data_IF_833327280008
#
_entry.id   IF_833327280008
#
_cell.length_a   1.000
_cell.length_b   1.000
_cell.length_c   1.000
_cell.angle_alpha   90.00
_cell.angle_beta   90.00
_cell.angle_gamma   90.00
#
_symmetry.space_group_name_H-M   'P 1'
#
loop_
_entity.id
_entity.type
_entity.pdbx_description
1 polymer ?
#
# COMPACT_ATOMS: atom_id res chain seq x y z
N UNK A 1 -24.86 -22.52 40.47
CA UNK A 1 -23.46 -22.26 40.22
C UNK A 1 -23.31 -21.71 38.62
N UNK A 2 -23.09 -20.66 38.42
CA UNK A 2 -23.14 -20.30 37.18
C UNK A 2 -21.73 -20.23 36.31
N UNK A 3 -21.79 -21.51 35.12
CA UNK A 3 -20.80 -21.83 34.35
C UNK A 3 -20.41 -20.88 33.41
N UNK A 4 -19.54 -20.06 33.83
CA UNK A 4 -18.75 -18.83 32.93
C UNK A 4 -18.84 -18.85 31.17
N UNK A 5 -19.95 -18.54 30.34
CA UNK A 5 -19.53 -18.38 29.10
C UNK A 5 -18.61 -18.47 28.40
N UNK A 6 -17.36 -19.64 28.06
CA UNK A 6 -16.50 -19.24 27.38
C UNK A 6 -16.00 -18.46 26.69
N UNK A 7 -14.72 -17.91 26.58
CA UNK A 7 -13.94 -16.98 26.49
C UNK A 7 -13.11 -17.58 24.82
N UNK A 8 -14.44 -16.81 24.02
CA UNK A 8 -14.56 -17.37 22.71
C UNK A 8 -13.02 -16.83 21.85
N UNK A 9 -12.24 -18.17 21.34
CA UNK A 9 -10.64 -17.56 21.00
C UNK A 9 -10.86 -16.67 20.07
N UNK A 10 -10.23 -15.56 20.51
CA UNK A 10 -10.12 -14.56 19.60
C UNK A 10 -8.71 -15.39 18.89
N UNK A 11 -8.50 -15.08 17.44
CA UNK A 11 -8.11 -15.31 16.42
C UNK A 11 -6.85 -15.15 17.26
N UNK A 12 -5.42 -15.41 16.59
CA UNK A 12 -4.43 -14.87 17.20
C UNK A 12 -3.45 -14.08 15.93
N UNK A 13 -3.29 -13.15 16.69
CA UNK A 13 -2.16 -11.98 15.60
C UNK A 13 -1.46 -12.82 14.63
N UNK A 14 -1.63 -12.12 13.11
CA UNK A 14 -1.05 -12.27 12.10
C UNK A 14 0.64 -11.19 12.66
N UNK A 15 1.49 -12.39 12.96
CA UNK A 15 2.67 -11.74 12.36
C UNK A 15 3.41 -11.25 11.42
N UNK A 16 3.68 -10.13 10.67
CA UNK A 16 4.21 -10.07 9.87
C UNK A 16 5.59 -9.21 10.14
N UNK A 17 6.67 -9.95 8.87
CA UNK A 17 8.15 -9.74 8.80
C UNK A 17 8.47 -8.35 7.57
N UNK A 18 8.80 -6.98 7.94
CA UNK A 18 9.08 -6.21 7.09
C UNK A 18 10.74 -5.92 7.14
N UNK A 19 11.22 -5.62 6.19
CA UNK A 19 12.73 -4.83 6.13
C UNK A 19 12.19 -3.81 6.44
N UNK A 20 13.22 -3.06 7.40
CA UNK A 20 12.99 -1.61 7.46
C UNK A 20 12.58 -0.47 6.28
N UNK A 21 13.31 -0.48 4.87
CA UNK A 21 12.99 0.27 4.22
C UNK A 21 11.56 0.13 3.97
N UNK A 22 11.16 -1.06 3.55
CA UNK A 22 9.35 -1.37 3.49
C UNK A 22 8.66 -1.07 4.51
N UNK A 23 9.09 -0.96 5.54
CA UNK A 23 8.25 -0.78 7.15
C UNK A 23 7.95 1.13 6.46
N UNK A 24 9.27 1.52 6.50
CA UNK A 24 9.12 3.24 6.32
C UNK A 24 8.48 3.78 4.97
N UNK A 25 8.51 3.12 3.87
CA UNK A 25 7.66 3.25 3.11
C UNK A 25 6.24 3.04 3.22
N UNK A 26 5.59 1.96 3.76
CA UNK A 26 4.49 2.10 4.58
C UNK A 26 4.22 3.07 5.01
N UNK A 27 4.50 2.93 6.19
CA UNK A 27 4.52 3.95 7.28
C UNK A 27 4.10 5.53 6.72
N UNK A 28 5.12 6.16 6.00
CA UNK A 28 4.99 7.28 5.13
C UNK A 28 3.70 7.32 4.55
N UNK A 29 3.15 6.26 3.92
CA UNK A 29 1.80 5.93 2.98
C UNK A 29 0.68 6.22 4.23
N UNK A 30 0.50 5.61 5.27
CA UNK A 30 -0.50 5.35 6.04
C UNK A 30 -0.13 6.82 6.99
N UNK A 31 0.52 6.93 7.26
CA UNK A 31 0.40 8.78 7.93
C UNK A 31 -0.02 9.73 6.79
N UNK A 32 0.28 9.57 5.76
CA UNK A 32 -0.50 10.36 4.48
C UNK A 32 -1.85 9.99 4.48
N UNK A 33 -2.47 8.80 4.60
CA UNK A 33 -3.80 8.32 4.41
C UNK A 33 -4.44 8.77 5.92
N UNK A 34 -3.55 8.66 7.25
CA UNK A 34 -4.48 9.40 8.13
C UNK A 34 -4.51 10.54 8.93
N UNK A 35 -3.55 11.22 7.96
CA UNK A 35 -3.72 12.92 7.90
C UNK A 35 -5.19 13.09 6.90
N UNK A 36 -5.19 12.14 6.07
CA UNK A 36 -6.35 12.89 4.93
C UNK A 36 -7.44 12.69 5.58
N UNK A 37 -7.57 11.37 6.47
CA UNK A 37 -8.92 11.10 7.26
C UNK A 37 -9.44 11.99 8.17
N UNK A 38 -8.22 12.55 9.02
CA UNK A 38 -8.79 13.19 10.14
C UNK A 38 -9.00 12.53 11.22
N UNK A 39 -9.31 12.78 12.14
CA UNK A 39 -9.46 12.26 13.82
C UNK A 39 -10.67 11.20 13.95
N UNK A 40 -10.98 10.58 12.55
CA UNK A 40 -12.47 9.62 12.71
C UNK A 40 -11.99 8.47 13.34
N UNK A 41 -12.89 8.17 14.65
CA UNK A 41 -12.18 7.79 15.67
C UNK A 41 -11.80 5.70 15.77
N UNK A 42 -11.90 5.59 14.58
CA UNK A 42 -11.83 3.85 13.56
C UNK A 42 -9.98 3.82 14.27
N UNK A 43 -9.54 2.33 15.02
CA UNK A 43 -8.07 2.00 15.20
C UNK A 43 -7.36 2.01 14.38
N UNK A 44 -6.81 2.66 13.58
CA UNK A 44 -5.79 2.41 12.02
C UNK A 44 -4.60 1.90 12.17
N UNK A 45 -3.98 1.13 11.51
CA UNK A 45 -2.68 0.53 11.54
C UNK A 45 -1.85 1.28 11.62
N UNK A 46 -1.82 2.56 11.17
CA UNK A 46 -0.58 3.42 11.52
C UNK A 46 -0.83 3.84 13.01
N UNK A 47 -2.10 4.00 14.05
CA UNK A 47 -1.71 4.06 14.90
C UNK A 47 -1.31 3.25 15.68
N UNK A 48 -1.72 2.09 15.45
CA UNK A 48 -1.29 0.17 16.07
C UNK A 48 0.05 0.52 16.25
N UNK A 49 1.05 1.05 14.56
CA UNK A 49 2.20 0.57 14.54
C UNK A 49 3.36 1.89 14.88
N UNK A 50 2.55 2.78 15.23
CA UNK A 50 3.48 4.30 15.63
C UNK A 50 4.45 4.15 16.56
N UNK A 51 4.58 3.36 17.61
CA UNK A 51 5.33 2.80 18.52
C UNK A 51 6.97 2.39 17.82
N UNK A 52 6.32 1.17 17.34
CA UNK A 52 7.83 0.82 16.26
C UNK A 52 8.03 1.97 15.21
N UNK A 53 7.45 2.77 14.99
CA UNK A 53 8.03 4.04 13.75
C UNK A 53 8.85 4.54 14.34
N UNK A 54 8.37 4.98 15.56
CA UNK A 54 9.37 6.29 16.16
C UNK A 54 10.72 5.49 16.73
N UNK A 55 10.69 4.15 17.02
CA UNK A 55 11.91 3.34 17.34
C UNK A 55 12.49 3.66 16.60
N UNK A 56 12.48 3.10 15.01
CA UNK A 56 13.18 3.08 13.83
C UNK A 56 13.55 4.38 13.45
N UNK A 57 12.61 5.50 13.31
CA UNK A 57 13.08 6.61 12.95
C UNK A 57 13.91 7.43 13.69
N UNK A 58 13.78 7.33 15.00
CA UNK A 58 14.99 7.69 16.05
C UNK A 58 16.19 6.88 15.85
N UNK A 59 16.35 5.39 15.60
CA UNK A 59 17.45 4.54 15.45
C UNK A 59 17.87 4.92 13.97
N UNK A 60 17.47 5.33 12.84
CA UNK A 60 17.51 5.75 11.28
C UNK A 60 18.10 7.17 11.78
N UNK A 61 17.62 8.30 12.32
CA UNK A 61 18.13 9.60 12.37
C UNK A 61 19.45 9.77 13.19
N UNK A 62 19.54 8.65 14.08
CA UNK A 62 21.00 8.92 15.14
C UNK A 62 22.39 8.03 14.18
N UNK A 63 21.93 7.20 13.51
CA UNK A 63 23.10 6.19 12.12
C UNK A 63 23.07 6.78 11.63
N UNK A 64 21.89 7.59 10.54
CA UNK A 64 22.30 8.60 9.21
C UNK A 64 23.01 9.84 9.58
N UNK A 65 23.55 9.86 10.57
CA UNK A 65 24.36 11.07 11.12
C UNK A 65 25.89 10.89 11.46
N UNK A 66 26.04 9.26 11.17
CA UNK A 66 27.52 9.32 12.18
C UNK A 66 28.04 8.40 10.98
N UNK A 67 26.99 7.23 10.15
CA UNK A 67 27.85 6.16 9.16
C UNK A 67 26.61 5.81 8.06
N UNK A 68 27.26 6.27 7.37
CA UNK A 68 26.48 5.52 5.77
C UNK A 68 26.13 4.31 5.61
N UNK A 69 26.99 3.44 5.99
CA UNK A 69 26.88 2.16 5.95
C UNK A 69 26.33 1.78 6.85
N UNK A 70 26.56 1.54 7.89
CA UNK A 70 24.98 1.10 9.24
C UNK A 70 24.13 1.81 9.00
N UNK A 71 23.43 3.43 8.44
CA UNK A 71 22.18 3.44 7.78
C UNK A 71 22.04 2.18 6.57
N UNK A 72 22.80 2.15 5.98
CA UNK A 72 22.36 1.26 4.56
C UNK A 72 22.13 0.00 4.61
N UNK A 73 22.68 -0.66 6.19
CA UNK A 73 22.53 -2.24 6.37
C UNK A 73 21.19 -2.41 7.23
N UNK A 74 20.75 -1.00 8.21
CA UNK A 74 19.69 -0.89 8.80
C UNK A 74 18.50 -1.05 7.75
N UNK A 75 18.41 -0.43 6.66
CA UNK A 75 18.10 -0.08 5.74
C UNK A 75 17.19 -1.08 5.36
N UNK A 76 18.04 -2.25 4.58
CA UNK A 76 18.15 -2.96 3.36
C UNK A 76 18.40 -4.55 4.58
N UNK A 77 18.52 -4.58 5.69
CA UNK A 77 19.32 -6.24 5.91
C UNK A 77 18.26 -6.21 7.29
N UNK A 78 17.94 -5.32 8.21
CA UNK A 78 17.01 -5.26 9.10
C UNK A 78 15.76 -5.38 9.12
N UNK A 79 14.97 -6.07 9.87
CA UNK A 79 13.19 -6.39 9.74
C UNK A 79 12.72 -6.03 10.76
N UNK A 80 11.73 -5.34 10.79
CA UNK A 80 10.73 -5.11 11.84
C UNK A 80 9.58 -6.16 12.39
N UNK A 81 9.70 -6.69 12.75
CA UNK A 81 8.37 -7.66 13.19
C UNK A 81 7.33 -6.90 14.03
N UNK A 82 5.93 -7.18 13.44
CA UNK A 82 4.44 -6.33 13.40
C UNK A 82 3.81 -7.27 14.07
N UNK A 83 2.45 -6.99 14.14
CA UNK A 83 1.49 -7.54 14.93
C UNK A 83 0.30 -6.85 13.75
N UNK A 84 -0.72 -7.97 12.85
CA UNK A 84 -2.13 -7.56 12.68
C UNK A 84 -2.97 -8.52 13.28
N UNK A 85 -4.02 -7.74 14.47
CA UNK A 85 -4.45 -7.91 15.07
C UNK A 85 -6.27 -8.97 14.38
N UNK A 86 -6.46 -8.32 13.42
CA UNK A 86 -7.68 -7.65 12.15
C UNK A 86 -7.21 -8.22 11.47
N UNK A 87 -8.05 -8.90 10.36
CA UNK A 87 -8.56 -8.88 8.82
C UNK A 87 -8.72 -7.34 8.48
N UNK A 88 -9.00 -6.44 9.05
CA UNK A 88 -9.04 -4.76 8.29
C UNK A 88 -7.84 -5.12 8.51
N UNK A 89 -6.79 -5.16 9.31
CA UNK A 89 -5.74 -4.24 9.13
C UNK A 89 -4.77 -4.75 8.13
N UNK A 90 -4.53 -6.13 7.59
CA UNK A 90 -4.05 -6.73 6.91
C UNK A 90 -4.96 -6.45 5.83
N UNK A 91 -6.40 -5.79 5.67
CA UNK A 91 -6.75 -5.28 4.32
C UNK A 91 -6.64 -3.90 3.75
N UNK A 92 -6.30 -3.05 4.95
CA UNK A 92 -5.53 -2.02 5.17
C UNK A 92 -4.35 -1.81 4.69
N UNK A 93 -3.00 -2.89 5.32
CA UNK A 93 -2.10 -3.09 4.69
C UNK A 93 -1.89 -3.78 3.23
N UNK A 94 -2.52 -4.64 2.97
CA UNK A 94 -2.61 -4.77 1.17
C UNK A 94 -2.52 -3.62 0.14
N UNK A 95 -3.46 -2.45 0.69
CA UNK A 95 -4.34 -1.75 0.21
C UNK A 95 -3.15 -0.64 0.33
N UNK A 96 -2.51 -0.44 1.16
CA UNK A 96 -1.36 0.48 1.06
C UNK A 96 -0.24 0.57 0.39
N UNK A 97 0.07 -0.92 0.34
CA UNK A 97 1.09 -1.77 -0.63
C UNK A 97 0.74 -1.58 -1.80
N UNK A 98 -0.65 -1.71 -2.42
CA UNK A 98 -1.00 -1.33 -3.60
C UNK A 98 -0.83 0.25 -4.13
N UNK A 99 -0.85 1.10 -3.24
CA UNK A 99 -1.15 2.95 -3.47
C UNK A 99 0.54 3.07 -3.98
N UNK A 100 1.33 2.13 -3.58
CA UNK A 100 2.76 2.80 -3.07
C UNK A 100 3.13 2.18 -4.37
N UNK A 101 3.08 0.74 -4.61
CA UNK A 101 3.01 0.01 -6.27
C UNK A 101 3.05 1.06 -7.21
N UNK A 102 1.37 1.80 -7.21
CA UNK A 102 0.64 1.94 -8.33
C UNK A 102 1.63 3.77 -8.64
N UNK A 103 2.51 4.53 -7.30
CA UNK A 103 3.04 5.59 -7.55
C UNK A 103 4.64 5.33 -7.82
N UNK A 104 5.03 4.15 -7.74
CA UNK A 104 6.18 3.80 -7.98
C UNK A 104 5.94 3.58 -9.47
N UNK A 105 5.03 2.78 -10.33
CA UNK A 105 4.42 2.33 -11.90
C UNK A 105 4.94 3.93 -12.10
N UNK A 106 4.18 4.92 -11.75
CA UNK A 106 4.08 6.43 -12.63
C UNK A 106 5.42 7.07 -12.26
N UNK A 107 6.13 7.27 -11.10
CA UNK A 107 7.58 7.53 -11.46
C UNK A 107 8.19 6.33 -11.61
N UNK A 108 8.31 5.43 -12.48
CA UNK A 108 8.90 4.95 -13.37
C UNK A 108 8.62 5.61 -14.65
N UNK A 109 7.47 5.57 -14.95
CA UNK A 109 7.09 6.49 -15.89
C UNK A 109 7.92 7.67 -16.47
N UNK A 110 7.92 8.37 -15.40
CA UNK A 110 8.46 9.76 -15.10
C UNK A 110 9.87 9.91 -15.66
N UNK A 111 10.59 8.74 -14.84
CA UNK A 111 11.70 9.09 -14.70
C UNK A 111 12.67 8.49 -15.93
N UNK A 112 12.25 9.26 -17.14
CA UNK A 112 12.98 8.65 -18.47
C UNK A 112 14.20 8.96 -18.47
N UNK A 113 15.60 8.59 -18.63
CA UNK A 113 16.59 9.35 -19.04
C UNK A 113 17.64 8.96 -17.52
N UNK A 114 17.48 8.42 -16.98
CA UNK A 114 18.19 8.19 -15.63
C UNK A 114 17.60 6.98 -15.05
N UNK A 115 18.80 5.95 -15.63
CA UNK A 115 19.16 4.31 -15.70
C UNK A 115 19.28 4.23 -13.95
N UNK A 116 19.79 4.72 -13.43
CA UNK A 116 20.15 4.34 -11.49
C UNK A 116 18.70 4.17 -11.03
N UNK A 117 18.24 5.92 -11.12
CA UNK A 117 17.10 6.31 -10.71
C UNK A 117 15.73 4.48 -11.09
N UNK A 118 16.37 4.91 -12.16
CA UNK A 118 15.10 3.36 -12.87
C UNK A 118 15.36 1.95 -12.38
N UNK A 119 16.57 1.80 -12.11
CA UNK A 119 16.78 0.36 -11.50
C UNK A 119 16.12 0.30 -10.03
N UNK A 120 16.78 1.79 -9.04
CA UNK A 120 16.04 1.64 -7.49
C UNK A 120 14.47 1.58 -7.49
N UNK A 121 13.86 2.71 -8.84
CA UNK A 121 12.85 1.94 -8.12
C UNK A 121 11.52 0.87 -9.08
N UNK A 122 12.55 -0.15 -9.42
CA UNK A 122 11.97 -0.98 -10.36
C UNK A 122 12.50 -1.96 -8.81
N UNK A 123 13.63 -1.86 -8.37
CA UNK A 123 13.92 -2.89 -7.36
C UNK A 123 12.56 -2.80 -6.33
N UNK A 124 12.58 -1.69 -5.60
CA UNK A 124 11.52 -1.45 -4.82
C UNK A 124 10.28 -1.93 -5.37
N UNK A 125 9.46 -1.57 -6.11
CA UNK A 125 8.30 -2.04 -7.30
C UNK A 125 8.27 -3.58 -7.26
N UNK A 126 9.34 -4.41 -7.56
CA UNK A 126 9.26 -5.43 -7.02
C UNK A 126 9.73 -6.51 -5.85
N UNK A 127 9.96 -6.11 -5.02
CA UNK A 127 9.95 -6.03 -3.60
C UNK A 127 8.81 -5.70 -2.78
N UNK A 128 8.60 -4.88 -3.13
CA UNK A 128 6.59 -4.75 -2.73
C UNK A 128 5.71 -5.31 -3.24
N UNK A 129 5.93 -5.80 -4.57
CA UNK A 129 4.72 -6.52 -5.11
C UNK A 129 5.31 -8.26 -4.68
N UNK A 130 6.30 -8.82 -4.23
CA UNK A 130 6.59 -9.96 -3.47
C UNK A 130 6.10 -9.80 -2.40
N UNK A 131 6.06 -8.71 -1.32
CA UNK A 131 5.80 -8.61 -0.29
C UNK A 131 3.93 -8.52 -0.27
N UNK A 132 3.14 -8.26 -0.85
CA UNK A 132 1.99 -7.91 -1.44
C UNK A 132 1.74 -9.46 -1.75
N UNK A 133 2.29 -10.10 -2.42
CA UNK A 133 2.40 -11.38 -2.77
C UNK A 133 1.90 -12.21 -1.62
N UNK A 134 2.50 -12.30 -0.93
CA UNK A 134 3.45 -12.88 0.63
C UNK A 134 2.19 -12.71 1.68
N UNK A 135 1.98 -11.60 1.83
CA UNK A 135 0.58 -11.35 2.61
C UNK A 135 -0.79 -11.87 2.11
N UNK A 136 -1.24 -11.77 0.68
CA UNK A 136 -2.32 -12.01 0.45
C UNK A 136 -2.23 -14.20 0.49
N UNK A 137 -0.88 -14.34 0.16
CA UNK A 137 -1.32 -15.89 0.68
C UNK A 137 -1.38 -16.40 2.08
N UNK A 138 -0.62 -15.48 3.26
CA UNK A 138 -1.55 -15.07 4.90
C UNK A 138 -2.43 -15.13 5.00
N UNK A 139 -3.02 -14.09 4.50
CA UNK A 139 -4.80 -13.68 4.39
C UNK A 139 -5.74 -15.66 4.14
N UNK A 140 -4.79 -15.64 3.25
CA UNK A 140 -5.64 -16.84 3.07
C UNK A 140 -5.72 -18.26 3.85
N UNK A 141 -4.36 -18.15 3.99
CA UNK A 141 -4.29 -19.39 5.29
C UNK A 141 -4.78 -18.91 6.52
N UNK A 142 -4.98 -18.45 6.85
CA UNK A 142 -5.81 -18.14 8.35
C UNK A 142 -6.98 -18.05 8.22
N UNK A 143 -7.76 -18.66 6.85
CA UNK A 143 -9.27 -18.93 6.62
C UNK A 143 -9.01 -20.23 6.70
N UNK A 144 -8.24 -21.11 6.83
CA UNK A 144 -8.28 -22.67 5.97
C UNK A 144 -8.06 -24.15 6.69
N UNK A 145 -8.03 -23.55 8.53
CA UNK A 145 -7.47 -24.18 9.16
C UNK A 145 -8.56 -24.74 9.67
N UNK A 146 -10.19 -25.06 9.32
CA UNK A 146 -11.65 -25.45 9.88
C UNK A 146 -10.88 -27.04 9.13
N UNK A 147 -10.94 -27.95 9.78
CA UNK A 147 -11.86 -28.99 9.01
C UNK A 147 -12.41 -29.37 8.52
N UNK A 148 -13.09 -29.25 7.08
CA UNK A 148 -14.08 -29.54 5.94
C UNK A 148 -14.07 -31.34 6.42
N UNK A 149 -15.46 -31.13 7.25
CA UNK A 149 -16.10 -32.40 7.26
C UNK A 149 -16.25 -33.17 6.00
N UNK A 150 -15.71 -34.38 5.47
CA UNK A 150 -15.95 -34.84 4.77
C UNK A 150 -17.57 -35.55 4.34
N UNK A 151 -18.51 -34.50 3.96
CA UNK A 151 -19.70 -35.18 3.54
C UNK A 151 -19.62 -35.64 2.54
N UNK A 152 -19.83 -36.68 1.92
CA UNK A 152 -19.37 -38.07 0.65
C UNK A 152 -20.87 -37.48 0.02
N UNK A 153 -20.89 -37.07 -1.28
CA UNK A 153 -21.93 -37.14 -1.90
C UNK A 153 -22.28 -38.28 -2.69
N UNK A 154 -23.62 -38.96 -1.75
CA UNK A 154 -24.01 -40.22 -2.90
C UNK A 154 -24.28 -39.93 -3.99
N UNK A 155 -23.98 -40.68 -5.28
CA UNK A 155 -24.58 -40.70 -6.76
C UNK A 155 -26.13 -40.99 -6.68
N UNK A 156 -26.50 -40.48 -7.84
CA UNK A 156 -27.72 -40.89 -8.31
C UNK A 156 -28.01 -39.84 -9.35
N UNK A 157 -28.22 -39.60 -10.78
CA UNK A 157 -29.42 -39.75 -11.89
C UNK A 157 -28.70 -39.24 -12.69
N UNK A 158 -29.37 -40.20 -14.22
CA UNK A 158 -28.62 -39.99 -15.30
C UNK A 158 -29.39 -38.97 -16.29
N UNK A 159 -28.99 -38.79 -17.02
CA UNK A 159 -29.24 -38.56 -18.82
C UNK A 159 -30.12 -37.95 -19.30
N UNK A 160 -29.98 -36.55 -20.20
CA UNK A 160 -30.47 -36.50 -21.26
C UNK A 160 -30.17 -35.53 -22.28
N UNK A 161 -29.78 -36.54 -23.30
CA UNK A 161 -30.21 -35.74 -24.68
C UNK A 161 -29.31 -34.00 -25.17
N UNK A 162 -28.96 -33.97 -26.47
CA UNK A 162 -28.54 -33.23 -27.23
C UNK A 162 -29.96 -32.10 -27.75
N UNK A 163 -29.73 -31.14 -28.52
CA UNK A 163 -29.40 -31.01 -29.85
C UNK A 163 -28.49 -29.88 -30.07
N UNK A 164 -28.14 -29.85 -31.49
CA UNK A 164 -27.56 -29.23 -32.48
C UNK A 164 -28.49 -27.91 -32.72
N UNK A 165 -27.53 -26.91 -33.26
CA UNK A 165 -28.11 -25.41 -33.57
C UNK A 165 -27.66 -24.11 -34.21
N UNK A 166 -27.24 -24.11 -35.50
CA UNK A 166 -25.97 -23.16 -35.87
C UNK A 166 -27.25 -21.80 -35.68
N UNK A 167 -25.88 -20.54 -36.16
CA UNK A 167 -26.20 -19.78 -36.93
C UNK A 167 -24.81 -18.61 -36.53
N UNK A 168 -24.85 -17.92 -37.24
CA UNK A 168 -24.38 -16.15 -37.21
C UNK A 168 -24.87 -15.32 -37.43
N UNK A 169 -25.00 -13.89 -37.25
CA UNK A 169 -24.55 -13.52 -38.62
C UNK A 169 -23.24 -12.27 -38.01
N UNK A 170 -23.22 -11.59 -39.03
CA UNK A 170 -22.08 -10.52 -38.48
C UNK A 170 -22.87 -8.69 -38.65
N UNK A 171 -22.81 -7.88 -37.85
CA UNK A 171 -22.62 -6.59 -38.64
C UNK A 171 -21.41 -5.99 -37.71
N UNK A 172 -20.80 -4.99 -38.16
CA UNK A 172 -20.92 -3.38 -39.29
C UNK A 172 -20.84 -2.75 -37.97
N UNK A 173 -20.33 -1.53 -37.70
CA UNK A 173 -21.00 -0.73 -37.22
C UNK A 173 -18.96 0.41 -36.42
N UNK A 174 -18.71 1.17 -37.42
CA UNK A 174 -17.71 2.28 -37.34
C UNK A 174 -18.59 3.76 -37.68
N UNK A 175 -18.59 4.57 -36.55
CA UNK A 175 -17.58 5.99 -37.27
C UNK A 175 -16.60 6.13 -36.21
N UNK A 176 -15.99 6.60 -36.75
CA UNK A 176 -15.20 8.30 -35.75
C UNK A 176 -16.01 9.46 -36.32
N UNK A 177 -15.58 10.36 -35.08
CA UNK A 177 -15.00 11.86 -35.82
C UNK A 177 -14.14 12.15 -35.15
N UNK A 178 -13.18 12.90 -36.03
CA UNK A 178 -12.29 14.23 -35.79
C UNK A 178 -12.32 15.22 -35.53
N UNK A 179 -11.94 15.94 -34.19
CA UNK A 179 -12.12 17.33 -33.91
C UNK A 179 -11.46 17.80 -33.42
N UNK A 180 -10.72 18.30 -34.19
CA UNK A 180 -9.54 19.35 -34.02
C UNK A 180 -10.16 20.56 -33.41
N UNK A 181 -9.38 21.25 -32.36
CA UNK A 181 -9.52 23.29 -32.18
C UNK A 181 -8.40 23.54 -31.34
N UNK A 182 -7.61 23.85 -32.22
CA UNK A 182 -6.62 25.19 -31.37
C UNK A 182 -7.45 26.13 -30.61
N UNK A 183 -6.82 26.77 -29.69
CA UNK A 183 -6.69 27.96 -28.87
C UNK A 183 -5.88 28.11 -27.88
N UNK A 184 -4.80 28.90 -28.36
CA UNK A 184 -4.44 30.59 -27.92
C UNK A 184 -4.58 30.87 -26.44
N UNK A 185 -2.90 31.08 -26.31
CA UNK A 185 -3.04 32.83 -25.64
C UNK A 185 -3.33 32.56 -24.41
N UNK A 186 -2.98 33.34 -23.15
CA UNK A 186 -3.31 34.23 -22.20
C UNK A 186 -2.49 33.83 -21.25
N UNK A 187 -1.78 35.14 -21.26
CA UNK A 187 -0.54 36.13 -20.50
C UNK A 187 -1.03 35.96 -18.91
N UNK A 188 0.03 36.24 -18.10
CA UNK A 188 -0.13 37.07 -16.66
C UNK A 188 -1.14 36.91 -15.85
N UNK A 189 -0.75 36.19 -14.45
CA UNK A 189 -0.97 37.23 -13.56
C UNK A 189 -0.24 36.73 -12.33
N UNK A 190 0.44 38.51 -11.43
CA UNK A 190 0.97 39.03 -11.19
C UNK A 190 1.40 38.41 -9.18
N UNK A 191 2.82 38.65 -9.07
CA UNK A 191 3.03 39.13 -7.32
C UNK A 191 4.26 38.11 -6.80
N UNK A 192 5.10 37.76 -6.11
CA UNK A 192 4.97 38.80 -4.85
C UNK A 192 5.98 39.93 -4.39
N UNK A 193 5.87 41.12 -4.25
CA UNK A 193 5.68 41.32 -2.93
C UNK A 193 7.35 41.13 -2.03
N UNK A 194 8.15 42.59 -2.07
CA UNK A 194 9.91 42.91 -1.25
C UNK A 194 8.94 44.35 -0.75
N UNK A 195 9.44 43.98 0.81
CA UNK A 195 9.56 45.31 1.64
C UNK A 195 9.40 44.95 2.81
N UNK A 196 11.11 44.70 3.85
CA UNK A 196 11.06 45.59 4.49
C UNK A 196 12.26 46.60 4.66
N UNK A 197 11.90 47.86 4.93
CA UNK A 197 13.22 48.79 5.09
C UNK A 197 13.21 49.00 6.38
N UNK A 198 14.75 48.43 7.01
CA UNK A 198 15.24 48.47 8.31
C UNK A 198 14.54 49.81 8.92
N UNK A 199 14.40 49.56 10.36
CA UNK A 199 14.61 49.74 11.88
C UNK A 199 16.16 49.54 12.32
N UNK A 200 16.50 50.37 12.34
CA UNK A 200 17.81 50.41 13.79
C UNK A 200 17.78 50.89 14.66
N UNK A 201 17.99 49.87 15.93
CA UNK A 201 17.93 50.45 17.34
C UNK A 201 18.62 51.83 17.58
N UNK A 202 18.02 52.90 18.36
CA UNK A 202 18.66 53.43 19.21
C UNK A 202 19.75 53.10 20.10
N UNK A 203 20.88 53.96 19.99
CA UNK A 203 21.88 53.68 20.74
C UNK A 203 21.52 55.43 22.06
N UNK A 204 22.22 54.81 23.28
CA UNK A 204 22.03 55.58 24.55
C UNK A 204 22.37 56.87 24.49
#
# INVERSE_FOLDING_TARGET
MTTSPEARSRPAPTEIRLVVWQFVRVMVQLEAASRARGRQGAPTLYGAWRPAWQEIDRRLTEVGKTDANAFSELMMEQEVVLQCRTRTQIGELLRTLENVVNQLKAEIKAASGDARRLTDLRFERTELETLSRRLRKLSRSGASSAPRAKTKPTAGSKSTLRPKGAARPKSTGKPKPKGAAKSKTGSAKAKPKAKPKGRRPAAR
#
